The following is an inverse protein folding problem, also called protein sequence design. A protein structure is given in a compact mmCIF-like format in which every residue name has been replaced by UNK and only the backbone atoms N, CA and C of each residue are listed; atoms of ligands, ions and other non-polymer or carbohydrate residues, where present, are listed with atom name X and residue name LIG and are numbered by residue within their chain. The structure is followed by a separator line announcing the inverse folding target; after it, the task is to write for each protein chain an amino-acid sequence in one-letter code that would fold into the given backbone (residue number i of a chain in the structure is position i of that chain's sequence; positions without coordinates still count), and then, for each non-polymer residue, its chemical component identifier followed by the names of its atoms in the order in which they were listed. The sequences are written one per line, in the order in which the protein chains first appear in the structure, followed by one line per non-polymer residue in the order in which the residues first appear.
data_IF_148468004706
#
_entry.id   IF_148468004706
#
_cell.length_a   1.000
_cell.length_b   1.000
_cell.length_c   1.000
_cell.angle_alpha   90.00
_cell.angle_beta   90.00
_cell.angle_gamma   90.00
#
_symmetry.space_group_name_H-M   'P 1'
#
loop_
_entity.id
_entity.type
_entity.pdbx_description
1 polymer ?
#
# COMPACT_ATOMS: atom_id res chain seq x y z
N UNK A 1 -49.97 -25.89 3.44
CA UNK A 1 -50.08 -24.46 3.46
C UNK A 1 -48.33 -24.40 3.45
N UNK A 2 -48.12 -23.86 1.93
CA UNK A 2 -46.86 -23.18 1.52
C UNK A 2 -46.46 -21.69 2.40
N UNK A 3 -46.07 -21.46 3.00
CA UNK A 3 -45.26 -20.51 3.63
C UNK A 3 -44.54 -19.44 2.11
N UNK A 4 -44.95 -18.09 2.01
CA UNK A 4 -44.01 -17.10 1.27
C UNK A 4 -42.82 -16.95 2.14
N UNK A 5 -41.61 -17.09 1.19
CA UNK A 5 -40.94 -16.34 1.83
C UNK A 5 -40.14 -14.82 1.10
N UNK A 6 -40.34 -14.20 2.29
CA UNK A 6 -40.31 -12.46 2.43
C UNK A 6 -39.45 -12.15 1.05
N UNK A 7 -40.10 -11.65 0.62
CA UNK A 7 -39.40 -10.57 -0.63
C UNK A 7 -38.44 -9.51 -0.26
N UNK A 8 -37.20 -9.53 -0.98
CA UNK A 8 -36.44 -8.42 -0.79
C UNK A 8 -35.65 -7.57 0.31
N UNK A 9 -35.01 -7.94 1.06
CA UNK A 9 -34.20 -7.60 2.11
C UNK A 9 -33.05 -7.58 2.49
N UNK A 10 -32.25 -9.27 2.01
CA UNK A 10 -31.26 -10.12 1.93
C UNK A 10 -30.84 -11.09 0.97
N UNK A 11 -30.17 -11.40 0.23
CA UNK A 11 -29.54 -12.07 -1.24
C UNK A 11 -28.46 -13.18 -0.15
N UNK A 12 -29.45 -14.82 0.15
CA UNK A 12 -28.08 -15.91 0.83
C UNK A 12 -27.33 -15.49 -0.11
N UNK A 13 -26.07 -15.29 0.40
CA UNK A 13 -24.82 -15.63 -0.30
C UNK A 13 -24.33 -17.16 -0.37
N UNK A 14 -24.51 -17.81 -2.26
CA UNK A 14 -24.18 -19.05 -2.42
C UNK A 14 -23.41 -19.79 -1.39
N UNK A 15 -22.60 -21.03 -2.34
CA UNK A 15 -22.07 -21.78 -1.73
C UNK A 15 -20.80 -20.96 -1.57
N UNK A 16 -20.06 -21.87 -0.23
CA UNK A 16 -18.37 -21.47 -0.19
C UNK A 16 -17.55 -21.57 -1.48
N UNK A 17 -17.33 -20.34 -2.12
CA UNK A 17 -16.21 -20.60 -3.46
C UNK A 17 -16.71 -19.95 -4.46
N UNK A 18 -18.51 -20.01 -4.48
CA UNK A 18 -18.87 -19.40 -5.56
C UNK A 18 -18.53 -17.58 -5.90
N UNK A 19 -18.45 -17.24 -6.94
CA UNK A 19 -18.13 -16.23 -7.18
C UNK A 19 -19.26 -14.81 -6.50
N UNK A 20 -18.89 -14.39 -6.07
CA UNK A 20 -19.53 -13.63 -5.32
C UNK A 20 -20.39 -12.39 -6.28
N UNK A 21 -19.78 -12.01 -7.22
CA UNK A 21 -19.60 -10.65 -8.56
C UNK A 21 -19.02 -11.76 -10.03
N UNK A 22 -19.18 -10.88 -10.93
CA UNK A 22 -18.45 -11.18 -12.21
C UNK A 22 -17.04 -10.83 -12.23
N UNK A 23 -16.30 -11.49 -13.31
CA UNK A 23 -14.75 -10.92 -13.32
C UNK A 23 -14.88 -9.48 -12.78
N UNK A 24 -13.35 -9.68 -11.27
CA UNK A 24 -12.98 -8.88 -10.43
C UNK A 24 -11.88 -8.06 -11.04
N UNK A 25 -13.05 -6.86 -12.20
CA UNK A 25 -11.86 -5.66 -12.42
C UNK A 25 -12.42 -4.27 -11.89
N UNK A 26 -11.46 -3.64 -11.61
CA UNK A 26 -12.28 -1.96 -11.37
C UNK A 26 -10.93 -1.53 -12.74
N UNK A 27 -12.24 -0.68 -13.31
CA UNK A 27 -11.88 0.67 -14.22
C UNK A 27 -12.06 1.76 -14.23
N UNK A 28 -11.21 2.37 -14.15
CA UNK A 28 -11.85 3.86 -13.84
C UNK A 28 -11.32 4.95 -15.49
N UNK A 29 -11.98 6.14 -15.80
CA UNK A 29 -11.55 6.58 -16.62
C UNK A 29 -10.64 7.81 -16.26
N UNK A 30 -9.53 8.18 -17.12
CA UNK A 30 -9.12 9.58 -16.59
C UNK A 30 -8.31 9.67 -17.41
N UNK A 31 -8.37 11.23 -18.05
CA UNK A 31 -7.60 12.28 -18.93
C UNK A 31 -5.54 11.81 -19.11
N UNK A 32 -5.23 11.24 -20.02
CA UNK A 32 -3.55 11.48 -20.18
C UNK A 32 -3.33 12.51 -20.42
N UNK A 33 -2.61 12.47 -18.76
CA UNK A 33 -1.74 14.24 -19.23
C UNK A 33 -0.40 14.17 -19.68
N UNK A 34 0.72 14.76 -19.30
CA UNK A 34 1.80 15.10 -20.28
C UNK A 34 1.79 15.42 -21.66
N UNK A 35 2.79 15.48 -22.83
CA UNK A 35 3.14 15.53 -23.58
C UNK A 35 2.93 14.75 -24.95
N UNK A 36 2.78 13.28 -24.66
CA UNK A 36 3.87 12.39 -25.47
C UNK A 36 1.81 10.96 -25.61
N UNK A 37 2.32 10.36 -26.30
CA UNK A 37 1.44 8.87 -26.30
C UNK A 37 1.99 8.22 -25.21
N UNK A 38 0.63 7.26 -25.23
CA UNK A 38 0.66 5.99 -24.17
C UNK A 38 0.78 4.97 -24.71
N UNK A 39 1.41 3.32 -24.64
CA UNK A 39 0.53 2.47 -25.36
C UNK A 39 -0.11 1.72 -24.24
N UNK A 40 -0.95 0.63 -24.78
CA UNK A 40 -1.74 -0.52 -23.65
C UNK A 40 -0.67 -1.67 -23.14
N UNK A 41 -0.71 -1.39 -22.15
CA UNK A 41 -0.19 -2.66 -20.71
C UNK A 41 0.81 -1.83 -20.11
N UNK A 42 0.90 -0.11 -20.35
CA UNK A 42 1.94 0.64 -19.96
C UNK A 42 1.67 0.80 -18.03
N UNK A 43 2.21 1.02 -16.77
CA UNK A 43 2.22 1.65 -15.51
C UNK A 43 1.92 2.91 -15.64
N UNK A 44 1.01 3.14 -14.93
CA UNK A 44 0.05 5.01 -14.82
C UNK A 44 0.30 5.11 -13.12
N UNK A 45 0.83 6.55 -13.30
CA UNK A 45 0.61 7.41 -11.85
C UNK A 45 -0.09 8.30 -11.76
N UNK A 46 -0.31 8.98 -11.12
CA UNK A 46 -1.47 10.43 -10.96
C UNK A 46 -0.15 11.67 -11.50
N UNK A 47 -0.86 12.15 -12.41
CA UNK A 47 -0.87 13.62 -12.73
C UNK A 47 -1.49 15.00 -12.18
N UNK A 48 -1.58 16.10 -12.19
CA UNK A 48 -2.66 17.27 -11.70
C UNK A 48 -3.88 16.87 -11.91
N UNK A 49 -4.61 17.43 -10.81
CA UNK A 49 -6.12 17.43 -11.59
C UNK A 49 -7.12 16.43 -11.41
N UNK A 50 -5.93 14.98 -11.04
CA UNK A 50 -6.61 13.78 -11.10
C UNK A 50 -6.11 12.68 -12.46
N UNK A 51 -5.38 13.90 -13.45
CA UNK A 51 -4.65 13.17 -15.16
C UNK A 51 -4.13 12.11 -14.37
N UNK A 52 -3.55 10.77 -15.47
CA UNK A 52 -2.58 9.82 -15.02
C UNK A 52 -1.69 10.16 -16.02
N UNK A 53 -0.60 9.46 -16.14
CA UNK A 53 1.12 9.81 -16.53
C UNK A 53 1.45 8.53 -16.43
N UNK A 54 2.02 8.74 -17.51
CA UNK A 54 3.21 6.89 -17.52
C UNK A 54 3.97 6.88 -16.37
N UNK A 55 4.15 5.88 -15.84
CA UNK A 55 4.96 6.01 -14.47
C UNK A 55 6.41 5.90 -15.21
N UNK A 56 7.05 6.68 -14.85
CA UNK A 56 8.64 7.28 -15.43
C UNK A 56 9.43 7.51 -14.52
N UNK A 57 10.79 7.96 -15.00
CA UNK A 57 12.16 8.41 -14.43
C UNK A 57 12.26 8.61 -12.39
N UNK A 58 12.36 7.81 -11.39
CA UNK A 58 12.56 8.06 -10.17
C UNK A 58 10.97 8.16 -9.18
N UNK A 59 10.12 7.41 -10.50
CA UNK A 59 9.29 6.92 -9.55
C UNK A 59 8.88 6.18 -8.74
N UNK A 60 8.23 5.66 -7.05
CA UNK A 60 8.08 5.29 -6.26
C UNK A 60 6.85 3.93 -6.53
N UNK A 61 7.09 2.73 -5.99
CA UNK A 61 6.14 1.66 -5.66
C UNK A 61 4.79 2.31 -5.64
N UNK A 62 4.50 3.74 -4.63
CA UNK A 62 3.25 3.57 -3.94
C UNK A 62 2.66 5.16 -5.18
N UNK A 63 3.60 4.88 -5.53
CA UNK A 63 3.00 5.61 -6.83
C UNK A 63 2.04 5.34 -7.77
N UNK A 64 2.18 3.84 -8.34
CA UNK A 64 1.22 3.15 -9.23
C UNK A 64 0.20 3.18 -8.52
N UNK A 65 -0.69 3.34 -9.94
CA UNK A 65 -1.99 3.81 -9.77
C UNK A 65 -2.89 2.58 -10.73
N UNK A 66 -2.37 1.74 -11.28
CA UNK A 66 -3.16 0.57 -12.13
C UNK A 66 -2.17 0.85 -13.82
N UNK A 67 -3.11 -0.13 -14.63
CA UNK A 67 -2.16 -0.15 -15.73
C UNK A 67 -2.93 0.46 -17.07
N UNK A 68 -2.34 0.94 -18.08
CA UNK A 68 -3.16 1.51 -19.35
C UNK A 68 -4.09 0.10 -20.08
N UNK A 69 -5.33 0.18 -19.99
CA UNK A 69 -6.38 -0.94 -20.94
C UNK A 69 -6.92 -0.77 -21.99
N UNK A 70 -7.24 -1.92 -22.65
CA UNK A 70 -8.02 -1.54 -23.78
C UNK A 70 -9.11 -1.49 -23.93
N UNK A 71 -9.59 -1.88 -22.73
CA UNK A 71 -11.13 -2.17 -22.93
C UNK A 71 -12.50 -1.29 -24.05
N UNK A 72 -12.19 0.26 -23.62
CA UNK A 72 -13.17 0.98 -24.59
C UNK A 72 -12.31 1.38 -25.32
N UNK A 73 -10.95 1.63 -25.66
CA UNK A 73 -10.54 1.99 -26.55
C UNK A 73 -9.21 0.95 -28.01
N UNK A 74 -10.08 0.73 -28.72
CA UNK A 74 -9.22 -0.19 -30.01
C UNK A 74 -8.20 0.45 -30.26
N UNK A 75 -7.75 0.16 -31.60
CA UNK A 75 -6.41 0.42 -31.77
C UNK A 75 -6.66 1.82 -32.95
N UNK A 76 -5.75 2.63 -32.71
CA UNK A 76 -6.17 3.96 -33.35
C UNK A 76 -4.76 4.05 -34.41
N UNK A 77 -3.78 3.27 -34.66
CA UNK A 77 -2.94 3.50 -36.01
C UNK A 77 -3.44 2.86 -36.94
N UNK A 78 -3.75 3.81 -38.64
CA UNK A 78 -3.80 2.98 -39.27
C UNK A 78 -2.75 1.62 -40.46
N UNK A 79 -1.59 2.43 -39.84
CA UNK A 79 -0.21 1.74 -40.32
C UNK A 79 -0.17 0.61 -39.00
N UNK A 80 -0.14 1.07 -38.55
CA UNK A 80 0.36 -0.02 -37.14
C UNK A 80 -0.98 -0.49 -36.00
N UNK A 81 -1.73 -1.02 -36.91
CA UNK A 81 -2.94 -1.44 -36.05
C UNK A 81 -3.12 -2.80 -35.33
N UNK A 82 -1.79 -2.88 -34.57
CA UNK A 82 -1.31 -4.15 -33.50
C UNK A 82 -0.99 -3.33 -31.91
N UNK A 83 -0.95 -2.14 -31.76
CA UNK A 83 -0.40 -1.46 -30.91
C UNK A 83 -1.31 -0.49 -30.63
N UNK A 84 -2.25 -0.65 -29.96
CA UNK A 84 -3.29 0.45 -28.87
C UNK A 84 -2.70 0.92 -28.29
N UNK A 85 -2.81 2.81 -28.11
CA UNK A 85 -2.63 3.85 -27.71
C UNK A 85 -3.51 5.20 -27.28
N UNK A 86 -2.90 5.77 -26.40
CA UNK A 86 -3.62 6.62 -26.21
C UNK A 86 -2.69 8.41 -26.22
N UNK A 87 -3.63 9.17 -26.71
CA UNK A 87 -2.84 10.49 -27.03
C UNK A 87 -2.84 11.06 -25.65
N UNK A 88 -2.44 12.50 -25.51
CA UNK A 88 -2.65 13.40 -24.59
C UNK A 88 -4.25 14.02 -24.74
N UNK A 89 -4.36 13.96 -23.67
CA UNK A 89 -5.79 14.68 -23.40
C UNK A 89 -7.05 13.85 -23.47
N UNK A 90 -6.81 12.02 -24.12
CA UNK A 90 -7.73 11.65 -24.35
C UNK A 90 -8.35 10.75 -22.90
N UNK A 91 -9.33 10.71 -23.03
CA UNK A 91 -10.02 9.37 -21.70
C UNK A 91 -9.17 7.83 -21.75
N UNK A 92 -8.17 7.41 -21.30
CA UNK A 92 -7.50 6.65 -20.42
C UNK A 92 -8.21 5.87 -19.56
N UNK A 93 -8.45 4.24 -20.32
CA UNK A 93 -8.81 3.31 -19.71
C UNK A 93 -7.48 2.62 -18.30
N UNK A 94 -7.84 3.07 -16.85
CA UNK A 94 -7.15 2.97 -16.18
C UNK A 94 -7.90 1.35 -15.25
N UNK A 95 -6.95 0.30 -15.46
CA UNK A 95 -6.89 -0.51 -14.72
C UNK A 95 -6.33 -0.86 -13.59
N UNK A 96 -6.69 -1.05 -12.03
CA UNK A 96 -7.11 -0.78 -10.75
C UNK A 96 -6.72 -1.84 -9.94
N UNK A 97 -7.33 -2.94 -10.86
CA UNK A 97 -8.33 -4.36 -9.84
C UNK A 97 -8.63 -5.47 -11.14
N UNK A 98 -8.10 -6.64 -10.42
CA UNK A 98 -7.47 -7.69 -11.75
C UNK A 98 -6.84 -8.79 -12.22
N UNK A 99 -6.86 -9.09 -13.14
CA UNK A 99 -5.77 -9.46 -14.01
C UNK A 99 -5.43 -9.31 -15.25
N UNK A 100 -4.41 -8.64 -16.08
CA UNK A 100 -4.49 -7.69 -17.05
C UNK A 100 -2.81 -8.25 -17.74
N UNK A 101 -2.91 -8.28 -19.13
CA UNK A 101 -1.67 -9.40 -20.02
C UNK A 101 -0.64 -7.38 -19.96
N UNK A 102 -0.08 -8.10 -19.87
CA UNK A 102 1.63 -7.20 -19.68
C UNK A 102 2.72 -7.38 -20.19
N UNK A 103 3.52 -6.58 -20.79
CA UNK A 103 4.68 -7.44 -21.75
C UNK A 103 5.33 -7.13 -20.42
N UNK A 104 6.16 -8.47 -19.94
CA UNK A 104 7.62 -8.65 -19.54
C UNK A 104 8.72 -8.07 -19.90
N UNK A 105 9.36 -7.45 -19.53
CA UNK A 105 10.84 -7.14 -20.44
C UNK A 105 12.26 -8.00 -20.22
N UNK A 106 12.06 -8.39 -18.94
CA UNK A 106 13.23 -8.73 -18.01
C UNK A 106 12.73 -9.65 -17.37
N UNK A 107 13.48 -10.94 -17.34
CA UNK A 107 13.12 -12.40 -16.04
C UNK A 107 11.84 -13.17 -16.67
N UNK A 108 11.72 -14.27 -15.65
CA UNK A 108 10.64 -14.79 -16.58
C UNK A 108 9.82 -14.86 -15.02
N UNK A 109 8.64 -14.88 -15.27
CA UNK A 109 7.15 -14.21 -14.80
C UNK A 109 6.95 -16.05 -14.48
N UNK A 110 6.75 -15.92 -13.17
CA UNK A 110 6.14 -16.95 -11.96
C UNK A 110 4.71 -16.52 -11.47
N UNK A 111 3.75 -17.77 -11.37
CA UNK A 111 2.75 -17.90 -10.01
C UNK A 111 3.06 -17.08 -8.78
N UNK A 112 2.06 -16.01 -8.52
CA UNK A 112 2.76 -15.20 -7.36
C UNK A 112 4.04 -14.76 -7.53
N UNK A 113 4.89 -14.69 -8.56
CA UNK A 113 6.17 -13.99 -8.66
C UNK A 113 6.31 -12.07 -8.00
N UNK A 114 7.27 -11.65 -8.12
CA UNK A 114 7.15 -10.04 -7.86
C UNK A 114 7.01 -9.35 -8.96
N UNK A 115 6.47 -8.52 -8.82
CA UNK A 115 6.71 -7.56 -10.08
C UNK A 115 7.36 -5.90 -10.06
N UNK A 116 7.84 -6.10 -10.55
CA UNK A 116 8.93 -4.68 -11.28
C UNK A 116 8.59 -3.72 -12.25
N UNK A 117 8.80 -2.74 -11.58
CA UNK A 117 8.66 -1.63 -12.89
C UNK A 117 9.77 -0.78 -12.73
N UNK A 118 10.40 -0.38 -14.05
CA UNK A 118 11.49 -0.29 -14.68
C UNK A 118 11.50 1.51 -14.11
N UNK A 119 12.40 2.27 -13.42
CA UNK A 119 12.79 3.80 -13.42
C UNK A 119 13.72 4.01 -13.77
N UNK A 120 14.94 3.66 -14.42
CA UNK A 120 16.00 4.16 -14.92
C UNK A 120 16.24 3.12 -15.66
N UNK A 121 16.78 3.70 -17.11
CA UNK A 121 17.00 3.25 -18.19
C UNK A 121 18.21 2.80 -17.93
N UNK A 122 18.64 1.41 -18.28
CA UNK A 122 19.83 0.14 -18.34
C UNK A 122 19.76 -0.54 -19.61
N UNK A 123 20.45 -0.32 -20.32
CA UNK A 123 21.08 -1.39 -21.44
C UNK A 123 19.65 -0.87 -22.31
N UNK A 124 18.85 -2.13 -22.92
CA UNK A 124 17.80 -2.51 -23.84
C UNK A 124 16.40 -2.29 -23.23
N UNK A 125 16.36 -2.18 -21.91
CA UNK A 125 15.57 -2.28 -20.72
C UNK A 125 14.81 -0.34 -20.69
N UNK A 126 13.48 -0.55 -20.72
CA UNK A 126 12.97 0.84 -21.46
C UNK A 126 12.33 1.42 -19.92
N UNK A 127 12.32 2.26 -19.30
CA UNK A 127 11.66 3.38 -17.97
C UNK A 127 10.25 3.22 -18.73
N UNK A 128 9.42 2.73 -17.30
CA UNK A 128 7.81 2.31 -17.51
C UNK A 128 7.73 0.71 -18.20
N UNK A 129 8.75 -0.20 -18.18
CA UNK A 129 8.59 -1.81 -18.52
C UNK A 129 8.65 -2.40 -17.49
N UNK A 130 7.34 -3.52 -17.40
CA UNK A 130 7.11 -4.49 -15.97
C UNK A 130 8.35 -5.67 -16.39
N UNK A 131 8.64 -6.15 -14.86
CA UNK A 131 10.14 -6.97 -15.48
C UNK A 131 9.76 -8.52 -14.05
N UNK A 132 9.88 -9.22 -13.77
CA UNK A 132 10.13 -10.64 -13.17
C UNK A 132 11.05 -10.77 -12.49
N UNK A 133 12.42 -9.59 -12.30
CA UNK A 133 13.61 -10.10 -11.90
C UNK A 133 13.89 -8.19 -11.07
N UNK A 134 14.59 -8.55 -9.97
CA UNK A 134 15.14 -7.24 -9.37
C UNK A 134 16.58 -6.51 -9.97
N UNK A 135 17.01 -5.43 -9.95
CA UNK A 135 17.87 -4.95 -10.59
C UNK A 135 18.41 -3.40 -10.01
N UNK A 136 18.82 -3.63 -8.57
CA UNK A 136 19.06 -2.78 -7.65
C UNK A 136 18.25 -1.76 -7.55
N UNK A 137 18.72 -0.08 -7.90
CA UNK A 137 18.03 1.16 -8.10
C UNK A 137 17.54 1.18 -9.38
N UNK A 138 17.81 0.66 -10.42
CA UNK A 138 17.01 0.80 -11.49
C UNK A 138 15.52 0.44 -11.55
N UNK A 139 14.78 -0.47 -10.69
CA UNK A 139 13.30 -0.86 -10.45
C UNK A 139 13.26 -0.59 -9.26
N UNK A 140 11.58 -0.25 -9.12
CA UNK A 140 10.87 -0.50 -8.36
C UNK A 140 9.66 -1.63 -8.23
N UNK A 141 10.18 -2.66 -6.76
CA UNK A 141 8.91 -3.44 -6.68
C UNK A 141 7.84 -2.92 -6.51
N UNK A 142 6.53 -3.09 -7.15
CA UNK A 142 5.44 -3.11 -6.66
C UNK A 142 4.54 -4.02 -6.04
N UNK A 143 4.66 -3.23 -4.77
CA UNK A 143 3.62 -4.50 -3.43
C UNK A 143 2.19 -4.82 -3.70
N UNK A 144 1.45 -4.13 -4.70
CA UNK A 144 0.14 -4.07 -5.16
C UNK A 144 -0.30 -4.93 -6.27
N UNK A 145 1.11 -5.58 -6.82
CA UNK A 145 1.32 -6.44 -7.93
C UNK A 145 1.94 -7.67 -7.86
N UNK A 146 1.28 -8.93 -8.34
CA UNK A 146 2.45 -10.33 -8.92
C UNK A 146 1.52 -11.05 -10.19
N UNK A 147 3.03 -11.48 -10.37
CA UNK A 147 2.57 -12.21 -11.83
C UNK A 147 1.74 -13.52 -11.82
N UNK A 148 0.66 -13.57 -12.53
CA UNK A 148 -0.37 -14.81 -12.16
C UNK A 148 -0.26 -16.02 -13.37
N UNK A 149 1.20 -15.89 -13.94
CA UNK A 149 1.47 -17.10 -14.90
C UNK A 149 2.71 -16.57 -15.61
N UNK A 150 3.54 -17.84 -16.48
CA UNK A 150 4.16 -17.76 -17.22
C UNK A 150 4.55 -16.26 -18.41
N UNK A 151 4.86 -16.14 -19.05
CA UNK A 151 5.10 -15.20 -20.53
C UNK A 151 5.11 -16.01 -21.68
N UNK A 152 4.06 -15.83 -22.75
CA UNK A 152 3.85 -16.31 -23.80
C UNK A 152 5.16 -16.17 -24.42
N UNK A 153 5.38 -16.69 -26.10
CA UNK A 153 6.24 -16.46 -26.99
C UNK A 153 6.70 -15.08 -27.37
N UNK A 154 5.88 -14.08 -27.08
CA UNK A 154 5.79 -12.67 -27.50
C UNK A 154 6.36 -11.77 -25.77
N UNK A 155 6.46 -12.62 -25.51
CA UNK A 155 6.63 -12.02 -23.74
C UNK A 155 5.98 -11.53 -22.79
N UNK A 156 4.61 -12.03 -23.03
CA UNK A 156 3.05 -11.42 -22.49
C UNK A 156 2.88 -12.25 -21.34
N UNK A 157 2.48 -11.36 -20.37
CA UNK A 157 2.27 -12.58 -19.21
C UNK A 157 1.29 -11.82 -18.74
N UNK A 158 0.57 -12.79 -18.06
CA UNK A 158 -0.89 -11.66 -17.34
C UNK A 158 -0.08 -11.47 -15.52
N UNK A 159 -0.78 -10.19 -15.07
CA UNK A 159 -0.28 -9.70 -14.21
C UNK A 159 -1.38 -9.05 -13.12
N UNK A 160 -1.78 -9.81 -11.94
CA UNK A 160 -2.38 -9.41 -11.01
C UNK A 160 -2.51 -8.45 -9.99
N UNK A 161 -3.52 -7.28 -10.45
CA UNK A 161 -3.52 -6.22 -9.20
C UNK A 161 -4.66 -6.47 -8.13
N UNK A 162 -4.03 -7.07 -7.01
CA UNK A 162 -4.67 -6.94 -5.61
C UNK A 162 -5.46 -5.65 -4.92
N UNK A 163 -5.55 -4.77 -5.42
CA UNK A 163 -5.61 -3.36 -4.85
C UNK A 163 -6.22 -3.09 -3.86
N UNK A 164 -5.08 -2.12 -3.03
CA UNK A 164 -5.82 -1.26 -1.89
C UNK A 164 -5.12 0.67 -2.20
N UNK A 165 -5.43 1.44 -2.91
CA UNK A 165 -4.93 2.42 -2.74
C UNK A 165 -2.99 2.79 -3.02
N UNK A 166 -2.90 3.99 -3.04
CA UNK A 166 -1.61 4.33 -2.83
C UNK A 166 -1.54 4.33 -1.12
N UNK A 167 -1.17 3.74 -0.84
CA UNK A 167 -0.05 2.87 0.48
C UNK A 167 0.66 4.56 1.14
N UNK A 168 -0.11 5.04 2.28
CA UNK A 168 0.89 5.83 3.06
C UNK A 168 2.20 4.40 3.09
N UNK A 169 3.37 5.86 2.97
CA UNK A 169 4.56 4.94 3.52
C UNK A 169 4.58 4.51 4.65
N UNK A 170 4.64 3.48 4.93
CA UNK A 170 4.14 2.90 6.64
C UNK A 170 3.57 1.75 7.09
N UNK A 171 3.07 1.46 5.79
CA UNK A 171 2.28 -0.29 6.11
C UNK A 171 2.96 -0.87 6.20
N UNK A 172 4.28 -1.38 5.87
CA UNK A 172 5.56 -2.23 6.08
C UNK A 172 5.34 -2.28 7.81
N UNK A 173 5.00 -4.04 7.84
CA UNK A 173 5.01 -4.88 9.09
C UNK A 173 6.36 -4.61 9.49
N UNK A 174 7.23 -4.66 10.41
CA UNK A 174 8.91 -4.73 10.58
C UNK A 174 8.78 -6.50 9.92
N UNK A 175 9.77 -6.71 8.70
CA UNK A 175 10.39 -8.07 8.58
C UNK A 175 10.84 -8.57 9.52
N UNK A 176 10.30 -10.06 9.29
CA UNK A 176 10.26 -10.83 10.05
C UNK A 176 11.88 -11.15 10.57
N UNK A 177 12.11 -11.48 11.63
CA UNK A 177 13.49 -11.90 12.33
C UNK A 177 14.93 -12.72 11.23
N UNK A 178 15.29 -11.81 10.46
CA UNK A 178 16.51 -12.64 9.76
C UNK A 178 17.19 -13.40 10.76
N UNK A 179 17.05 -14.69 9.90
CA UNK A 179 18.03 -16.03 10.28
C UNK A 179 19.21 -15.77 10.87
N UNK A 180 19.45 -16.73 12.06
CA UNK A 180 21.23 -16.43 12.16
C UNK A 180 22.63 -16.18 11.05
N UNK A 181 22.80 -15.56 10.80
CA UNK A 181 24.40 -15.62 9.88
C UNK A 181 25.34 -16.03 10.51
N UNK A 182 25.85 -16.92 9.61
CA UNK A 182 26.80 -17.61 10.47
C UNK A 182 28.48 -17.09 10.71
N UNK A 183 28.99 -18.09 11.59
CA UNK A 183 30.01 -16.81 11.91
C UNK A 183 31.13 -16.19 11.59
N UNK A 184 31.14 -14.77 11.57
CA UNK A 184 32.20 -14.09 10.75
C UNK A 184 33.54 -13.84 11.43
N UNK A 185 34.31 -13.52 10.65
CA UNK A 185 35.72 -13.49 11.12
C UNK A 185 35.88 -12.34 11.94
N UNK A 186 37.15 -12.46 12.60
CA UNK A 186 37.73 -11.41 13.28
C UNK A 186 37.58 -10.13 13.21
N UNK A 187 36.69 -9.23 14.09
CA UNK A 187 36.38 -7.68 13.46
C UNK A 187 37.27 -6.98 13.57
N UNK A 188 37.67 -6.08 13.17
CA UNK A 188 38.69 -5.30 12.88
C UNK A 188 38.82 -4.32 14.57
N UNK A 189 39.67 -3.18 14.69
CA UNK A 189 39.53 -2.52 15.64
C UNK A 189 38.52 -1.48 15.62
N UNK A 190 37.96 -1.22 16.66
CA UNK A 190 36.79 -0.78 16.93
C UNK A 190 37.11 0.33 16.82
N UNK A 191 36.41 1.98 16.20
CA UNK A 191 36.10 3.08 16.20
C UNK A 191 35.59 3.59 17.65
N UNK A 192 36.28 5.14 17.46
CA UNK A 192 36.27 5.80 18.73
C UNK A 192 34.12 5.48 19.19
N UNK A 193 33.99 4.89 20.03
CA UNK A 193 32.67 5.11 20.90
C UNK A 193 31.74 6.50 20.31
N UNK A 194 30.64 6.83 19.96
CA UNK A 194 30.30 8.36 19.62
C UNK A 194 29.40 8.47 20.66
N UNK A 195 29.05 9.77 21.09
CA UNK A 195 28.44 10.43 22.42
C UNK A 195 27.56 9.83 22.89
N UNK A 196 27.28 9.22 23.68
CA UNK A 196 26.13 8.71 24.14
C UNK A 196 24.21 10.15 23.82
N UNK A 197 23.19 10.03 23.14
CA UNK A 197 22.87 10.69 23.17
C UNK A 197 21.57 11.17 23.94
N UNK A 198 21.23 12.56 23.73
CA UNK A 198 20.52 13.13 24.97
C UNK A 198 19.37 12.39 25.54
N UNK A 199 19.10 12.05 26.54
CA UNK A 199 18.12 11.09 27.29
C UNK A 199 17.52 11.98 27.85
N UNK A 200 16.17 11.98 27.87
CA UNK A 200 15.03 12.55 28.25
C UNK A 200 14.38 11.91 28.94
N UNK A 201 14.05 12.97 30.33
CA UNK A 201 13.39 12.01 31.36
C UNK A 201 12.02 12.88 31.37
N UNK A 202 10.86 12.01 31.40
CA UNK A 202 9.57 12.92 31.56
C UNK A 202 9.46 13.24 33.04
N UNK A 203 9.49 15.07 33.48
CA UNK A 203 9.27 15.17 34.79
C UNK A 203 7.29 15.32 35.33
N UNK A 204 7.85 14.85 36.66
CA UNK A 204 6.60 15.29 37.13
C UNK A 204 5.56 16.55 36.71
N UNK A 205 4.25 16.49 36.40
CA UNK A 205 3.40 17.66 36.20
C UNK A 205 3.46 18.43 37.67
N UNK A 206 3.17 19.89 37.37
CA UNK A 206 3.67 20.84 38.39
C UNK A 206 2.16 21.79 37.64
N UNK A 207 1.74 22.52 38.56
CA UNK A 207 0.40 23.47 38.04
C UNK A 207 1.99 24.64 36.94
N UNK A 208 2.65 25.05 37.13
CA UNK A 208 4.09 25.88 36.37
C UNK A 208 4.33 25.01 35.35
N UNK A 209 4.13 23.80 35.15
CA UNK A 209 5.07 22.78 34.02
C UNK A 209 4.35 21.73 33.75
N UNK A 210 4.44 21.25 32.64
CA UNK A 210 3.74 20.07 31.80
C UNK A 210 4.45 18.46 32.45
N UNK A 211 4.42 17.37 32.61
CA UNK A 211 4.85 16.40 33.39
C UNK A 211 3.90 15.37 33.40
N UNK A 212 4.43 14.26 33.35
CA UNK A 212 3.19 12.96 33.46
C UNK A 212 2.47 13.00 35.06
N UNK A 213 1.75 12.02 34.81
CA UNK A 213 0.83 11.35 36.29
C UNK A 213 0.92 10.09 36.55
N UNK A 214 0.88 9.52 37.28
CA UNK A 214 0.71 7.94 37.70
C UNK A 214 -0.93 8.04 37.32
N UNK A 215 -0.85 6.39 37.15
CA UNK A 215 -2.46 5.64 36.35
C UNK A 215 -3.14 5.56 38.39
N UNK A 216 -3.90 6.04 38.12
CA UNK A 216 -5.15 6.00 39.70
C UNK A 216 -5.13 4.52 39.52
N UNK A 217 -5.23 4.08 40.72
CA UNK A 217 -5.91 2.80 41.61
C UNK A 217 -7.20 2.83 40.95
N UNK A 218 -7.82 1.52 40.78
CA UNK A 218 -9.10 1.49 40.80
C UNK A 218 -10.18 1.63 42.05
N UNK A 219 -10.93 2.48 41.47
CA UNK A 219 -12.36 2.77 42.51
C UNK A 219 -12.97 1.73 42.44
N UNK A 220 -13.66 1.37 43.48
CA UNK A 220 -14.78 0.19 43.54
C UNK A 220 -16.12 1.18 43.23
N UNK A 221 -17.19 0.88 42.80
CA UNK A 221 -18.02 1.33 42.43
C UNK A 221 -19.33 1.37 43.55
N UNK A 222 -19.87 2.14 43.81
CA UNK A 222 -20.65 2.32 44.66
C UNK A 222 -22.27 2.38 44.55
N UNK A 223 -23.06 1.30 44.94
CA UNK A 223 -24.43 1.18 44.65
C UNK A 223 -25.74 1.83 45.12
N UNK A 224 -24.82 2.77 46.15
CA UNK A 224 -25.40 3.88 47.06
C UNK A 224 -25.35 4.99 46.93
N UNK A 225 -26.28 6.22 47.37
CA UNK A 225 -25.60 7.27 47.60
C UNK A 225 -24.35 7.90 48.16
N UNK A 226 -23.77 8.50 47.30
CA UNK A 226 -22.43 8.80 47.49
C UNK A 226 -21.66 10.04 48.77
N UNK A 227 -21.35 9.54 50.34
CA UNK A 227 -21.27 10.08 50.78
C UNK A 227 -20.08 11.21 50.81
N UNK A 228 -19.90 11.95 52.18
CA UNK A 228 -18.72 12.82 52.15
C UNK A 228 -17.51 11.94 52.32
N UNK A 229 -17.04 11.40 52.78
CA UNK A 229 -16.14 10.20 53.26
C UNK A 229 -16.12 9.65 51.80
N UNK A 230 -16.77 9.12 50.87
CA UNK A 230 -16.61 8.84 49.85
C UNK A 230 -16.10 9.53 48.42
N UNK A 231 -15.97 10.67 48.81
CA UNK A 231 -15.76 11.76 48.18
C UNK A 231 -14.89 12.14 48.95
N UNK A 232 -14.02 12.26 49.70
CA UNK A 232 -12.79 12.71 50.66
C UNK A 232 -11.89 11.40 49.82
N UNK A 233 -12.01 10.13 50.03
CA UNK A 233 -11.55 9.07 49.44
C UNK A 233 -10.84 8.88 48.20
N UNK A 234 -11.81 9.28 47.33
CA UNK A 234 -11.87 10.02 45.99
C UNK A 234 -10.24 10.98 45.54
N UNK A 235 -10.86 12.07 46.17
CA UNK A 235 -9.95 13.05 46.10
C UNK A 235 -7.98 12.93 47.03
N UNK A 236 -8.20 11.94 47.55
CA UNK A 236 -7.37 11.54 47.96
C UNK A 236 -6.24 10.63 47.55
N UNK A 237 -7.11 9.48 46.72
CA UNK A 237 -6.51 8.90 45.74
C UNK A 237 -6.20 9.29 44.62
N UNK A 238 -6.59 10.77 44.33
CA UNK A 238 -6.37 11.47 42.92
C UNK A 238 -5.02 12.57 43.52
N UNK A 239 -5.07 12.92 44.34
CA UNK A 239 -3.54 13.66 44.98
C UNK A 239 -2.43 12.42 44.75
N UNK A 240 -2.58 11.27 45.29
CA UNK A 240 -1.87 10.11 44.93
C UNK A 240 -0.95 9.79 44.21
N UNK A 241 -1.87 10.37 43.10
CA UNK A 241 -1.44 9.67 41.61
C UNK A 241 -0.85 11.20 40.66
N UNK A 242 -0.53 12.14 41.67
CA UNK A 242 -0.55 13.27 41.48
C UNK A 242 -1.07 14.39 40.14
N UNK A 243 -2.15 14.40 40.23
CA UNK A 243 -3.69 14.33 39.19
C UNK A 243 -3.94 15.58 39.88
N UNK A 244 -4.02 15.69 41.38
CA UNK A 244 -3.99 16.85 41.90
C UNK A 244 -3.17 17.83 43.21
N UNK A 245 -3.03 19.27 43.14
CA UNK A 245 -2.03 19.44 44.29
C UNK A 245 -2.18 18.94 45.74
N UNK A 246 -1.33 18.56 45.94
CA UNK A 246 -1.05 18.38 47.48
C UNK A 246 -1.77 20.24 48.26
N UNK A 247 -2.65 20.31 49.21
CA UNK A 247 -2.75 21.39 49.71
C UNK A 247 -1.90 21.69 51.02
#
# INVERSE_FOLDING_TARGET
MLKPQSIGISMAHGFAGSYARQPDMIVTTAALGGDYPITFGMPLIRGENGAVLPMGTGATAYQFVGVSGCEIKGTAGYMEQNVGMYYPDEPVSVFQRGCINVKCQKGQPVIDGPVYVRVTQSGSYVVGGFEAEADGGNVVELINAQWAGSADANGIAELRIAYVGPVPEGMQGPPGPQGEPGPQGEPGPQGPQGEPGSTYTLPDASQETRGGVLQMAAIKDISEAPTAEDFNNLLAALRTAGMLAES
#
